data_IF_938798907898
#
_entry.id   IF_938798907898
#
_cell.length_a   1.000
_cell.length_b   1.000
_cell.length_c   1.000
_cell.angle_alpha   90.00
_cell.angle_beta   90.00
_cell.angle_gamma   90.00
#
_symmetry.space_group_name_H-M   'P 1'
#
loop_
_entity.id
_entity.type
_entity.pdbx_description
1 polymer ?
#
# COMPACT_ATOMS: atom_id res chain seq x y z
N UNK A 1 -29.26 -2.52 -11.19
CA UNK A 1 -28.95 -3.00 -9.60
C UNK A 1 -27.56 -2.35 -9.23
N UNK A 2 -27.28 -1.08 -8.46
CA UNK A 2 -26.21 -0.36 -8.01
C UNK A 2 -25.87 -1.19 -7.05
N UNK A 3 -24.78 -1.31 -6.52
CA UNK A 3 -24.06 -2.04 -5.69
C UNK A 3 -23.80 -1.69 -4.49
N UNK A 4 -23.89 -1.96 -3.36
CA UNK A 4 -23.54 -1.26 -2.01
C UNK A 4 -21.95 -0.52 -2.00
N UNK A 5 -21.15 -0.29 -3.02
CA UNK A 5 -20.16 0.26 -2.52
C UNK A 5 -19.89 2.01 -2.93
N UNK A 6 -21.32 2.16 -3.45
CA UNK A 6 -21.25 3.68 -4.05
C UNK A 6 -21.81 4.34 -2.63
N UNK A 7 -22.57 3.75 -1.61
CA UNK A 7 -22.85 4.52 -0.17
C UNK A 7 -21.53 4.57 0.36
N UNK A 8 -20.10 3.50 0.61
CA UNK A 8 -19.12 3.88 0.87
C UNK A 8 -17.84 4.77 0.82
N UNK A 9 -18.27 4.87 -1.03
CA UNK A 9 -17.16 6.00 -1.39
C UNK A 9 -17.98 7.63 -1.29
N UNK A 10 -19.75 7.49 -1.02
CA UNK A 10 -19.82 8.65 -0.77
C UNK A 10 -19.99 9.27 1.05
N UNK A 11 -19.79 8.45 2.00
CA UNK A 11 -19.51 8.36 3.14
C UNK A 11 -18.02 9.03 3.21
N UNK A 12 -17.19 8.26 2.76
CA UNK A 12 -15.31 9.08 2.63
C UNK A 12 -15.34 10.26 2.07
N UNK A 13 -16.25 10.71 0.98
CA UNK A 13 -16.37 12.29 0.49
C UNK A 13 -16.71 13.08 1.55
N UNK A 14 -17.99 12.65 2.19
CA UNK A 14 -18.46 13.49 2.93
C UNK A 14 -17.52 13.56 4.23
N UNK A 15 -16.77 12.53 4.57
CA UNK A 15 -16.02 13.28 6.34
C UNK A 15 -14.68 13.99 5.47
N UNK A 16 -14.36 13.82 3.97
CA UNK A 16 -13.41 14.44 3.73
C UNK A 16 -13.74 15.79 3.56
N UNK A 17 -15.29 16.17 3.23
CA UNK A 17 -15.68 17.61 3.24
C UNK A 17 -15.69 18.49 4.47
N UNK A 18 -16.12 18.10 5.65
CA UNK A 18 -15.84 18.54 7.02
C UNK A 18 -14.68 19.23 7.56
N UNK A 19 -13.59 18.50 7.10
CA UNK A 19 -12.13 19.32 7.85
C UNK A 19 -11.33 19.99 7.27
N UNK A 20 -10.81 20.93 7.88
CA UNK A 20 -10.12 22.02 8.01
C UNK A 20 -9.38 21.62 6.94
N UNK A 21 -8.40 22.69 6.03
CA UNK A 21 -7.56 22.53 4.84
C UNK A 21 -6.31 21.92 5.18
N UNK A 22 -5.75 21.94 6.48
CA UNK A 22 -4.41 21.27 6.86
C UNK A 22 -4.76 20.21 7.14
N UNK A 23 -5.83 19.74 7.86
CA UNK A 23 -6.31 17.63 7.59
C UNK A 23 -6.54 17.26 6.04
N UNK A 24 -7.23 18.23 5.25
CA UNK A 24 -7.59 17.54 4.01
C UNK A 24 -6.24 17.20 3.18
N UNK A 25 -4.98 17.68 3.41
CA UNK A 25 -3.70 17.47 3.14
C UNK A 25 -3.54 16.00 3.61
N UNK A 26 -3.19 15.86 4.64
CA UNK A 26 -3.05 14.58 5.06
C UNK A 26 -4.12 13.31 5.29
N UNK A 27 -5.06 13.81 5.42
CA UNK A 27 -6.45 12.98 5.21
C UNK A 27 -6.40 12.22 3.62
N UNK A 28 -6.00 13.42 2.68
CA UNK A 28 -6.09 12.97 1.45
C UNK A 28 -4.82 11.86 0.98
N UNK A 29 -3.50 12.19 1.57
CA UNK A 29 -2.41 11.15 1.71
C UNK A 29 -2.95 10.00 2.09
N UNK A 30 -3.63 10.08 3.65
CA UNK A 30 -4.14 8.69 3.93
C UNK A 30 -5.20 7.81 3.15
N UNK A 31 -6.20 8.61 2.70
CA UNK A 31 -7.18 8.26 2.22
C UNK A 31 -6.82 7.56 0.82
N UNK A 32 -5.75 8.31 0.16
CA UNK A 32 -5.20 8.06 -1.03
C UNK A 32 -4.36 6.49 -0.36
N UNK A 33 -3.78 6.52 0.22
CA UNK A 33 -3.19 5.18 0.66
C UNK A 33 -4.24 4.17 1.09
N UNK A 34 -5.73 4.43 1.89
CA UNK A 34 -6.79 3.26 1.81
C UNK A 34 -7.18 3.09 0.81
N UNK A 35 -6.92 3.78 -0.22
CA UNK A 35 -7.90 4.17 -1.47
C UNK A 35 -6.98 2.43 -2.44
N UNK A 36 -6.67 1.85 -1.98
CA UNK A 36 -5.32 0.68 -2.78
C UNK A 36 -4.37 -0.51 -2.06
N UNK A 37 -4.63 -0.68 -0.36
CA UNK A 37 -3.98 -1.79 -0.36
C UNK A 37 -4.56 -2.92 -0.98
N UNK A 38 -3.97 -3.15 -2.12
CA UNK A 38 -3.97 -4.85 -2.47
C UNK A 38 -2.70 -5.53 -1.98
N UNK A 39 -3.22 -6.59 -1.37
CA UNK A 39 -1.67 -7.83 -0.81
C UNK A 39 -1.67 -8.03 -1.85
N UNK A 40 -0.48 -8.79 -3.12
CA UNK A 40 -0.34 -9.26 -3.93
C UNK A 40 0.35 -10.16 -3.90
N UNK A 41 0.00 -11.54 -3.73
CA UNK A 41 1.17 -12.57 -4.04
C UNK A 41 0.94 -13.02 -4.90
N UNK A 42 2.06 -13.25 -6.43
CA UNK A 42 2.29 -13.70 -7.44
C UNK A 42 3.16 -14.58 -7.24
N UNK A 43 2.47 -15.78 -7.30
CA UNK A 43 3.46 -17.03 -7.50
C UNK A 43 2.65 -17.76 -8.12
N UNK A 44 3.64 -18.53 -9.00
CA UNK A 44 3.38 -19.26 -10.45
C UNK A 44 3.75 -20.69 -9.51
N UNK A 45 3.89 -20.95 -8.51
CA UNK A 45 4.06 -22.22 -7.89
C UNK A 45 2.43 -22.42 -7.22
N UNK A 46 2.59 -24.42 -6.36
CA UNK A 46 1.24 -24.25 -5.86
C UNK A 46 1.53 -24.18 -4.41
N UNK A 47 0.35 -23.27 -4.12
CA UNK A 47 -0.06 -23.00 -2.55
C UNK A 47 -0.38 -24.04 -1.78
N UNK A 48 0.03 -25.10 -0.79
CA UNK A 48 -0.38 -26.09 -0.49
C UNK A 48 -0.94 -25.33 1.05
N UNK A 49 -2.52 -25.38 1.53
CA UNK A 49 -2.88 -24.61 2.86
C UNK A 49 -3.16 -26.30 3.51
N UNK A 50 -2.71 -26.58 5.06
CA UNK A 50 -2.81 -28.16 5.10
C UNK A 50 -4.44 -28.32 5.32
N UNK A 51 -4.69 -29.69 5.04
CA UNK A 51 -5.91 -30.67 5.30
C UNK A 51 -6.93 -29.87 4.35
N UNK A 52 -7.48 -28.60 4.00
CA UNK A 52 -8.88 -28.99 3.06
C UNK A 52 -8.47 -28.84 1.24
N UNK A 53 -7.30 -29.69 0.97
CA UNK A 53 -6.96 -29.18 -0.41
C UNK A 53 -7.74 -31.43 -0.72
N UNK A 54 -8.65 -32.02 -0.06
CA UNK A 54 -9.70 -32.92 -0.87
C UNK A 54 -10.65 -32.41 -1.67
N UNK A 55 -10.29 -32.38 -3.47
CA UNK A 55 -11.25 -32.23 -4.00
C UNK A 55 -12.84 -31.46 -3.79
N UNK A 56 -12.92 -31.22 -2.61
CA UNK A 56 -14.61 -30.44 -2.61
C UNK A 56 -14.56 -28.83 -2.17
N UNK A 57 -15.60 -28.17 -2.40
CA UNK A 57 -16.02 -26.84 -1.56
C UNK A 57 -16.75 -26.98 -0.30
N UNK A 58 -15.81 -26.78 0.62
CA UNK A 58 -16.61 -26.75 1.70
C UNK A 58 -16.44 -25.41 2.59
N UNK A 59 -17.27 -24.65 2.35
CA UNK A 59 -17.50 -23.13 3.41
C UNK A 59 -18.43 -23.84 4.45
N UNK A 60 -17.26 -23.47 6.12
CA UNK A 60 -18.28 -23.29 7.17
C UNK A 60 -17.36 -22.34 8.02
N UNK A 61 -18.35 -21.83 8.70
CA UNK A 61 -17.91 -20.54 9.06
C UNK A 61 -17.48 -20.54 10.27
N UNK A 62 -17.04 -19.74 11.37
CA UNK A 62 -16.67 -19.78 12.75
C UNK A 62 -15.06 -18.71 12.98
N UNK A 63 -15.00 -17.91 13.69
CA UNK A 63 -13.87 -17.02 13.89
C UNK A 63 -12.50 -17.12 13.98
N UNK A 64 -11.64 -17.64 13.64
CA UNK A 64 -10.18 -17.27 14.42
C UNK A 64 -9.36 -16.73 13.19
N UNK A 65 -7.97 -16.42 13.82
CA UNK A 65 -7.21 -15.45 12.87
C UNK A 65 -6.86 -16.02 11.39
N UNK A 66 -7.08 -15.12 10.55
CA UNK A 66 -7.07 -15.60 9.26
C UNK A 66 -5.75 -14.59 8.75
N UNK A 67 -4.83 -14.96 8.33
CA UNK A 67 -4.01 -14.78 6.95
C UNK A 67 -4.70 -15.31 5.70
N UNK A 68 -4.92 -14.23 4.87
CA UNK A 68 -5.42 -14.30 3.58
C UNK A 68 -4.72 -13.93 1.92
N UNK A 69 -4.44 -14.62 1.31
CA UNK A 69 -4.26 -14.28 -0.36
C UNK A 69 -5.22 -13.71 -1.12
N UNK A 70 -5.41 -12.97 -2.21
CA UNK A 70 -6.36 -13.42 -3.15
C UNK A 70 -5.50 -13.45 -4.41
N UNK A 71 -5.98 -15.12 -4.65
CA UNK A 71 -5.71 -15.84 -5.54
C UNK A 71 -6.93 -15.78 -6.98
N UNK A 72 -6.10 -15.16 -7.81
CA UNK A 72 -6.74 -15.06 -9.26
C UNK A 72 -6.28 -16.64 -10.00
N UNK A 73 -6.95 -17.50 -10.41
CA UNK A 73 -7.52 -18.17 -11.37
C UNK A 73 -8.63 -17.96 -12.55
N UNK A 74 -7.83 -17.58 -13.80
CA UNK A 74 -8.37 -17.85 -15.17
C UNK A 74 -9.78 -16.77 -15.25
N UNK A 75 -9.51 -15.33 -14.52
CA UNK A 75 -10.19 -14.28 -14.63
C UNK A 75 -11.38 -14.14 -13.92
N UNK A 76 -11.43 -15.31 -12.75
CA UNK A 76 -12.22 -14.88 -11.89
C UNK A 76 -12.25 -15.21 -10.35
N UNK A 77 -12.34 -13.88 -10.00
CA UNK A 77 -11.82 -13.62 -8.26
C UNK A 77 -12.76 -14.39 -7.12
N UNK A 78 -12.10 -15.22 -7.51
CA UNK A 78 -12.79 -16.20 -6.22
C UNK A 78 -12.07 -16.00 -5.03
N UNK A 79 -13.02 -15.64 -3.68
CA UNK A 79 -12.61 -15.42 -2.65
C UNK A 79 -12.44 -16.60 -1.69
N UNK A 80 -11.04 -16.72 -2.03
CA UNK A 80 -9.86 -17.40 -0.99
C UNK A 80 -9.51 -17.34 0.06
N UNK A 81 -10.18 -17.62 1.05
CA UNK A 81 -10.19 -17.30 2.56
C UNK A 81 -8.96 -18.96 2.90
N UNK A 82 -8.09 -18.68 3.01
CA UNK A 82 -6.72 -19.14 3.18
C UNK A 82 -7.12 -18.56 4.95
N UNK A 83 -7.13 -19.92 5.56
CA UNK A 83 -6.71 -19.94 6.77
C UNK A 83 -5.38 -20.71 7.46
N UNK A 84 -4.19 -19.05 7.65
CA UNK A 84 -3.15 -19.38 8.28
C UNK A 84 -3.29 -20.98 9.44
N UNK A 85 -2.39 -21.98 9.33
CA UNK A 85 -2.50 -22.45 10.13
C UNK A 85 -1.22 -23.91 10.49
N UNK A 86 -0.29 -23.04 9.89
CA UNK A 86 1.17 -23.39 10.12
C UNK A 86 2.04 -22.88 11.41
N UNK A 87 2.96 -23.69 11.80
CA UNK A 87 3.75 -22.97 12.68
C UNK A 87 3.35 -23.11 13.82
N UNK A 88 4.47 -22.59 15.13
CA UNK A 88 3.81 -22.73 16.66
C UNK A 88 2.82 -21.50 16.71
N UNK A 89 2.58 -20.43 15.84
CA UNK A 89 1.51 -19.25 15.97
C UNK A 89 0.29 -19.67 14.84
N UNK A 90 0.18 -20.59 14.23
CA UNK A 90 -0.89 -20.76 13.08
C UNK A 90 -1.13 -19.58 12.30
N UNK A 91 -0.38 -18.82 12.01
CA UNK A 91 0.20 -17.51 11.17
C UNK A 91 0.56 -17.30 9.90
N UNK A 92 0.85 -18.66 8.94
CA UNK A 92 1.54 -18.71 7.87
C UNK A 92 0.81 -20.07 7.44
N UNK A 93 1.22 -20.10 6.33
CA UNK A 93 0.92 -21.02 5.35
C UNK A 93 2.20 -21.51 4.19
N UNK A 94 2.21 -22.94 3.29
CA UNK A 94 3.67 -23.26 2.60
C UNK A 94 3.22 -23.08 1.81
N UNK A 95 5.06 -22.76 1.34
CA UNK A 95 5.00 -22.22 -0.46
C UNK A 95 5.61 -23.65 -1.00
N UNK A 96 5.20 -24.89 -1.68
CA UNK A 96 5.53 -25.98 -2.33
C UNK A 96 6.13 -25.73 -3.57
N UNK A 97 7.75 -25.79 -3.77
CA UNK A 97 8.04 -25.74 -4.80
C UNK A 97 9.28 -27.22 -4.95
N UNK A 98 9.31 -28.23 -4.06
CA UNK A 98 9.77 -29.12 -4.57
C UNK A 98 9.10 -30.32 -5.38
N UNK A 99 8.10 -30.24 -6.18
CA UNK A 99 7.81 -30.40 -7.51
C UNK A 99 8.19 -30.24 -8.31
N UNK A 100 8.92 -29.08 -8.41
CA UNK A 100 9.30 -28.58 -9.69
C UNK A 100 10.85 -29.15 -9.83
N UNK A 101 11.18 -29.23 -11.03
CA UNK A 101 13.27 -29.65 -11.50
C UNK A 101 13.87 -29.21 -10.85
N UNK A 102 15.00 -29.68 -10.07
CA UNK A 102 15.97 -28.74 -9.51
C UNK A 102 16.63 -27.36 -10.28
N UNK A 103 16.68 -28.05 -11.85
CA UNK A 103 17.86 -27.07 -12.48
C UNK A 103 16.76 -25.98 -13.14
N UNK A 104 15.25 -26.15 -13.13
CA UNK A 104 14.19 -25.26 -13.23
C UNK A 104 14.38 -24.33 -12.13
N UNK A 105 14.27 -24.56 -10.57
CA UNK A 105 14.25 -23.94 -9.62
C UNK A 105 15.66 -22.79 -10.23
N UNK A 106 16.51 -23.42 -10.44
CA UNK A 106 17.96 -22.68 -10.18
C UNK A 106 17.92 -21.70 -11.39
N UNK A 107 17.65 -21.94 -12.41
CA UNK A 107 17.83 -20.94 -13.33
C UNK A 107 16.86 -20.09 -13.93
N UNK A 108 15.49 -20.33 -13.12
CA UNK A 108 14.52 -19.56 -12.96
C UNK A 108 13.99 -18.28 -11.67
N UNK A 109 14.53 -19.31 -10.80
CA UNK A 109 13.49 -18.64 -9.67
C UNK A 109 15.47 -18.48 -7.98
N UNK A 110 16.40 -18.37 -8.79
CA UNK A 110 17.49 -18.42 -8.15
C UNK A 110 17.72 -17.47 -6.41
N UNK A 111 17.13 -15.96 -6.96
CA UNK A 111 16.78 -15.25 -6.19
C UNK A 111 15.77 -15.64 -5.13
N UNK A 112 14.94 -16.49 -4.83
CA UNK A 112 14.08 -17.07 -4.03
C UNK A 112 15.07 -17.92 -2.78
N UNK A 113 15.46 -18.82 -4.01
CA UNK A 113 16.66 -20.03 -3.25
C UNK A 113 17.07 -19.50 -2.46
N UNK A 114 17.91 -18.95 -2.43
CA UNK A 114 19.19 -18.09 -2.09
C UNK A 114 18.22 -17.13 -0.99
N UNK A 115 17.18 -15.95 -0.88
CA UNK A 115 16.63 -16.07 0.39
C UNK A 115 15.88 -16.75 1.27
N UNK A 116 15.30 -17.92 0.48
CA UNK A 116 14.91 -19.40 1.67
C UNK A 116 16.04 -19.70 2.43
N UNK A 117 17.36 -20.09 1.61
CA UNK A 117 18.25 -20.41 2.66
C UNK A 117 19.16 -19.50 3.44
N UNK A 118 19.29 -17.99 3.44
CA UNK A 118 19.85 -17.39 4.30
C UNK A 118 18.89 -16.91 5.37
N UNK A 119 17.39 -16.92 5.25
CA UNK A 119 16.65 -16.35 6.37
C UNK A 119 15.99 -17.17 6.48
N UNK A 120 15.60 -18.51 6.09
CA UNK A 120 14.59 -19.27 7.39
C UNK A 120 15.24 -20.77 7.22
N UNK A 121 16.43 -20.95 6.84
CA UNK A 121 17.53 -21.83 6.49
C UNK A 121 16.86 -23.65 5.19
N UNK A 122 15.79 -23.07 4.91
CA UNK A 122 15.26 -23.87 4.23
C UNK A 122 15.60 -24.19 2.53
N UNK A 123 15.81 -25.13 2.27
CA UNK A 123 16.14 -25.51 0.83
C UNK A 123 14.91 -25.82 0.41
N UNK A 124 14.53 -24.92 -0.81
CA UNK A 124 13.00 -25.05 -1.45
C UNK A 124 12.72 -26.07 -2.71
N UNK A 125 13.54 -26.85 -2.85
CA UNK A 125 13.66 -28.29 -3.15
C UNK A 125 13.05 -29.26 -2.60
N UNK A 126 13.35 -29.49 -0.72
CA UNK A 126 13.10 -30.15 -0.15
C UNK A 126 12.22 -29.83 0.70
N UNK A 127 11.91 -29.03 1.11
CA UNK A 127 11.25 -28.33 1.87
C UNK A 127 10.44 -27.63 1.80
N UNK A 128 9.12 -27.20 1.95
CA UNK A 128 8.09 -25.97 1.86
C UNK A 128 8.78 -24.81 2.65
N UNK A 129 8.43 -23.76 2.17
CA UNK A 129 8.83 -22.44 2.35
C UNK A 129 7.62 -21.73 3.16
N UNK A 130 7.72 -21.22 4.17
CA UNK A 130 6.56 -20.69 4.84
C UNK A 130 6.43 -19.06 4.74
N UNK A 131 5.43 -18.73 3.85
CA UNK A 131 5.00 -17.54 3.69
C UNK A 131 3.74 -16.96 4.15
N UNK A 132 3.53 -16.01 4.28
CA UNK A 132 2.74 -15.10 4.78
C UNK A 132 2.12 -13.55 4.07
N UNK A 133 1.19 -13.22 3.56
CA UNK A 133 0.76 -12.18 2.80
C UNK A 133 1.45 -11.04 3.34
N UNK A 134 2.11 -10.41 2.61
CA UNK A 134 2.81 -8.54 2.89
C UNK A 134 2.19 -7.37 2.37
N UNK A 135 1.86 -6.54 2.87
CA UNK A 135 1.71 -5.32 2.10
C UNK A 135 2.92 -5.62 1.12
N UNK A 136 2.75 -4.92 0.09
CA UNK A 136 3.74 -4.63 -1.41
C UNK A 136 4.20 -3.78 -2.35
N UNK A 137 2.39 -3.41 -2.68
CA UNK A 137 2.54 -2.11 -3.71
C UNK A 137 1.32 -0.78 -3.22
N UNK A 138 1.64 0.28 -3.28
CA UNK A 138 0.32 1.49 -3.71
C UNK A 138 0.13 1.71 -4.39
N UNK A 139 -1.19 1.29 -5.05
CA UNK A 139 -1.45 2.25 -6.09
C UNK A 139 -2.01 3.22 -5.63
N UNK A 140 -2.40 4.44 -4.73
CA UNK A 140 -2.73 4.90 -4.59
C UNK A 140 -1.27 6.11 -4.09
N UNK A 141 -2.13 7.50 -4.61
CA UNK A 141 -0.79 8.54 -4.25
C UNK A 141 -1.03 9.67 -4.78
N UNK A 142 -0.47 10.63 -5.67
CA UNK A 142 -0.68 12.27 -5.79
C UNK A 142 -1.63 12.11 -7.10
N UNK A 143 -2.73 12.20 -7.07
CA UNK A 143 -3.12 11.83 -8.71
C UNK A 143 -2.52 12.54 -10.03
N UNK A 144 -2.50 12.24 -10.91
CA UNK A 144 -1.38 12.83 -12.15
C UNK A 144 -2.54 13.07 -13.25
N UNK A 145 -2.37 13.78 -14.35
CA UNK A 145 -2.57 13.83 -15.73
C UNK A 145 -2.02 12.53 -16.53
N UNK A 146 -2.12 12.45 -17.75
CA UNK A 146 -1.46 11.67 -18.64
C UNK A 146 0.17 12.03 -18.99
N UNK A 147 0.38 13.35 -18.57
CA UNK A 147 1.45 14.07 -18.95
C UNK A 147 2.44 13.87 -17.68
N UNK A 148 1.91 13.11 -16.01
CA UNK A 148 2.57 13.40 -15.59
C UNK A 148 2.35 14.49 -14.44
N UNK A 149 1.57 15.61 -14.54
CA UNK A 149 1.51 16.95 -13.76
C UNK A 149 0.53 16.35 -12.65
N UNK A 150 0.89 17.09 -11.31
CA UNK A 150 -0.08 17.13 -10.75
C UNK A 150 -0.70 17.46 -10.50
N UNK A 151 -2.34 16.97 -10.07
CA UNK A 151 -3.90 17.29 -10.57
C UNK A 151 -4.88 17.65 -8.97
N UNK A 152 -5.72 18.36 -8.51
CA UNK A 152 -6.37 19.09 -7.65
C UNK A 152 -7.99 19.01 -7.89
N UNK A 153 -8.80 18.46 -6.98
CA UNK A 153 -10.08 18.79 -7.11
C UNK A 153 -10.19 20.51 -6.65
N UNK A 154 -11.31 21.13 -7.36
CA UNK A 154 -11.39 22.68 -6.56
C UNK A 154 -12.50 23.39 -7.82
N UNK A 155 -13.71 23.46 -7.22
CA UNK A 155 -14.29 24.35 -7.47
C UNK A 155 -15.59 22.52 -8.08
N UNK A 156 -15.69 21.69 -8.39
CA UNK A 156 -16.23 20.69 -9.01
C UNK A 156 -15.72 20.29 -10.00
N UNK A 157 -14.29 21.18 -10.66
CA UNK A 157 -13.33 20.57 -11.64
C UNK A 157 -12.44 19.64 -11.14
N UNK A 158 -11.98 18.44 -11.61
CA UNK A 158 -11.89 17.41 -11.15
C UNK A 158 -10.01 17.50 -10.90
N UNK A 159 -9.55 17.93 -13.08
CA UNK A 159 -8.37 17.98 -12.73
C UNK A 159 -7.53 19.45 -13.09
N UNK A 160 -7.69 20.12 -11.87
CA UNK A 160 -6.95 21.06 -12.49
C UNK A 160 -5.49 20.73 -12.15
N UNK A 161 -4.72 21.42 -12.95
CA UNK A 161 -2.82 20.95 -12.64
C UNK A 161 -2.48 22.13 -12.13
N UNK A 162 -1.71 21.54 -10.79
CA UNK A 162 -0.73 22.10 -10.24
C UNK A 162 0.82 22.54 -10.78
N UNK A 163 0.46 23.76 -11.09
CA UNK A 163 1.78 24.31 -12.18
C UNK A 163 2.83 24.22 -11.48
N UNK A 164 4.27 23.38 -12.20
CA UNK A 164 5.24 23.41 -12.00
C UNK A 164 5.88 21.51 -11.16
N UNK A 165 4.64 20.84 -10.76
CA UNK A 165 4.87 19.85 -9.78
C UNK A 165 4.55 18.67 -10.65
N UNK A 166 5.32 18.10 -11.12
CA UNK A 166 5.50 16.51 -11.79
C UNK A 166 5.95 15.07 -10.60
N UNK A 167 4.98 14.28 -11.02
CA UNK A 167 4.98 13.48 -10.07
C UNK A 167 5.27 11.95 -11.09
N UNK A 168 6.14 10.92 -11.01
CA UNK A 168 6.35 9.62 -11.58
C UNK A 168 6.15 8.38 -10.41
N UNK A 169 5.80 7.56 -11.18
CA UNK A 169 6.16 6.22 -10.48
C UNK A 169 5.09 5.73 -9.28
N UNK A 170 5.92 4.58 -8.08
CA UNK A 170 4.85 4.75 -7.04
C UNK A 170 4.03 5.68 -6.25
N UNK A 171 4.51 7.06 -6.51
CA UNK A 171 3.96 8.16 -5.50
C UNK A 171 3.13 8.50 -6.00
N UNK A 172 2.82 8.20 -7.04
CA UNK A 172 1.55 8.74 -8.23
C UNK A 172 0.25 7.76 -8.04
N UNK A 173 -1.03 8.59 -8.13
CA UNK A 173 -2.24 7.76 -8.30
C UNK A 173 -2.27 7.92 -10.02
N UNK A 174 -1.52 7.17 -11.39
CA UNK A 174 -1.57 7.42 -12.73
C UNK A 174 -2.87 7.10 -12.89
N UNK A 175 -3.89 5.80 -12.26
CA UNK A 175 -4.68 5.36 -12.03
C UNK A 175 -4.60 4.21 -13.31
N UNK A 176 -3.64 4.13 -13.86
CA UNK A 176 -3.47 3.09 -15.16
C UNK A 176 -3.49 1.29 -14.44
N UNK A 177 -3.30 1.41 -12.55
CA UNK A 177 -3.22 0.67 -12.22
C UNK A 177 -4.74 0.03 -11.55
N UNK A 178 -5.83 1.22 -11.89
CA UNK A 178 -7.02 1.01 -11.23
C UNK A 178 -6.79 0.47 -9.40
N UNK A 179 -7.66 -0.42 -9.13
CA UNK A 179 -7.45 -0.97 -7.85
C UNK A 179 -6.99 -2.05 -7.60
N UNK A 180 -6.52 -2.90 -8.53
CA UNK A 180 -5.24 -3.79 -8.83
C UNK A 180 -4.51 -3.58 -10.13
N UNK A 181 -3.23 -3.47 -9.39
CA UNK A 181 -1.94 -3.79 -10.47
C UNK A 181 -1.77 -4.79 -10.65
N UNK A 182 -1.49 -5.11 -12.48
CA UNK A 182 -1.01 -6.24 -12.80
C UNK A 182 0.47 -6.36 -12.70
N UNK A 183 0.88 -7.72 -12.95
CA UNK A 183 2.34 -7.75 -12.22
C UNK A 183 3.52 -7.53 -13.50
N UNK A 184 4.44 -7.07 -12.68
CA UNK A 184 5.60 -6.01 -13.67
C UNK A 184 5.19 -5.01 -14.25
N UNK A 185 4.11 -4.46 -13.97
CA UNK A 185 3.70 -3.62 -14.62
C UNK A 185 4.44 -1.96 -14.03
N UNK A 186 4.78 -2.12 -12.59
CA UNK A 186 5.37 -0.84 -11.98
C UNK A 186 6.48 -0.59 -12.16
N UNK A 187 7.88 -0.82 -12.52
CA UNK A 187 9.20 -0.74 -13.26
C UNK A 187 8.12 0.14 -14.81
N UNK A 188 7.50 -0.67 -15.87
CA UNK A 188 7.20 -0.10 -17.03
C UNK A 188 6.86 1.59 -16.57
N UNK A 189 5.65 1.43 -15.40
CA UNK A 189 5.28 2.59 -15.18
C UNK A 189 6.37 3.70 -14.40
N UNK A 190 7.27 3.51 -14.11
CA UNK A 190 8.23 4.30 -13.48
C UNK A 190 9.03 5.16 -14.99
N UNK A 191 9.57 4.00 -15.64
CA UNK A 191 9.93 4.23 -16.89
C UNK A 191 9.53 4.95 -17.99
N UNK A 192 8.27 4.55 -18.07
CA UNK A 192 6.78 5.60 -19.16
C UNK A 192 6.63 6.88 -18.43
N UNK A 193 5.98 7.07 -17.27
CA UNK A 193 6.29 8.25 -16.58
C UNK A 193 7.05 9.12 -16.41
N UNK A 194 8.05 8.59 -15.71
CA UNK A 194 9.43 9.03 -16.02
C UNK A 194 9.83 10.33 -17.40
N UNK A 195 9.52 9.62 -17.76
CA UNK A 195 9.77 9.95 -19.50
C UNK A 195 9.14 10.99 -19.84
N UNK A 196 7.66 10.90 -19.96
CA UNK A 196 6.08 11.49 -19.87
C UNK A 196 6.74 12.63 -19.35
N UNK A 197 7.10 12.83 -18.21
CA UNK A 197 7.57 14.38 -17.26
C UNK A 197 8.44 14.75 -17.75
N UNK A 198 9.81 14.37 -18.21
CA UNK A 198 10.88 14.96 -19.09
C UNK A 198 9.93 15.60 -20.04
N UNK A 199 9.53 14.85 -21.53
CA UNK A 199 8.99 15.41 -22.08
C UNK A 199 8.04 16.99 -22.27
N UNK A 200 7.06 16.32 -21.09
CA UNK A 200 6.35 17.58 -20.78
C UNK A 200 7.36 19.02 -20.10
N UNK A 201 8.00 18.79 -19.50
CA UNK A 201 8.74 19.63 -19.10
C UNK A 201 9.83 20.49 -19.75
N UNK A 202 9.96 19.82 -21.26
CA UNK A 202 10.71 20.46 -22.31
C UNK A 202 9.77 20.94 -23.03
N UNK A 203 8.20 20.45 -23.17
CA UNK A 203 7.13 21.33 -23.60
C UNK A 203 7.07 23.12 -23.17
N UNK A 204 6.93 23.00 -21.72
CA UNK A 204 6.24 24.06 -20.92
C UNK A 204 7.79 24.83 -20.61
N UNK A 205 8.75 24.10 -20.47
CA UNK A 205 10.11 25.22 -20.17
C UNK A 205 10.93 25.36 -20.57
N UNK A 206 11.86 26.48 -20.47
CA UNK A 206 13.59 26.24 -21.55
C UNK A 206 14.59 26.02 -20.46
N UNK A 207 15.66 25.69 -20.88
CA UNK A 207 16.75 26.28 -20.13
C UNK A 207 17.43 27.25 -19.97
N UNK A 208 17.69 28.16 -19.00
CA UNK A 208 17.75 29.28 -18.46
C UNK A 208 16.84 30.08 -18.10
N UNK A 209 15.36 29.47 -18.27
CA UNK A 209 14.34 30.18 -17.80
C UNK A 209 14.41 31.05 -16.39
N UNK A 210 13.93 32.61 -16.47
CA UNK A 210 13.93 33.31 -15.14
C UNK A 210 12.94 32.23 -13.69
N UNK A 211 13.13 31.95 -12.78
CA UNK A 211 12.49 31.57 -11.89
C UNK A 211 11.88 32.64 -11.23
N UNK A 212 10.53 32.55 -10.63
CA UNK A 212 10.20 33.42 -9.49
C UNK A 212 10.59 33.60 -8.40
N UNK A 213 11.08 34.51 -7.94
CA UNK A 213 11.74 34.66 -6.39
C UNK A 213 10.90 34.02 -5.94
N UNK A 214 11.69 33.33 -4.48
CA UNK A 214 10.91 32.99 -3.65
C UNK A 214 10.58 33.46 -2.31
N UNK A 215 9.87 33.44 -1.66
CA UNK A 215 9.49 34.18 -0.44
C UNK A 215 10.48 34.53 0.23
N UNK A 216 10.54 35.37 1.14
CA UNK A 216 11.82 35.69 1.51
C UNK A 216 11.99 34.42 3.43
N UNK A 217 10.91 34.65 3.12
CA UNK A 217 10.19 32.83 4.79
C UNK A 217 10.33 31.92 4.00
N UNK A 218 10.84 31.57 2.91
CA UNK A 218 10.42 29.98 2.75
C UNK A 218 11.38 29.35 3.34
N UNK A 219 10.65 28.20 3.65
CA UNK A 219 11.45 27.29 4.75
C UNK A 219 11.95 27.53 6.30
N UNK A 220 11.13 28.22 6.37
CA UNK A 220 10.96 28.74 8.06
C UNK A 220 10.17 27.79 8.81
N UNK A 221 9.33 27.90 8.50
CA UNK A 221 7.92 27.35 9.54
C UNK A 221 8.62 25.52 9.32
N UNK A 222 9.45 25.15 8.37
CA UNK A 222 9.93 23.67 8.67
C UNK A 222 10.75 23.51 9.49
N UNK A 223 11.97 24.79 9.12
CA UNK A 223 12.72 24.93 10.46
C UNK A 223 12.75 24.74 12.02
N UNK A 224 11.11 25.88 12.27
CA UNK A 224 10.59 25.82 13.04
C UNK A 224 10.18 24.69 14.05
N UNK A 225 9.49 23.76 12.99
CA UNK A 225 9.26 22.72 13.26
C UNK A 225 10.08 21.40 13.38
N UNK A 226 11.33 21.76 13.02
CA UNK A 226 12.09 20.69 13.09
C UNK A 226 13.10 20.94 14.78
N UNK A 227 12.79 22.26 15.03
CA UNK A 227 13.25 22.84 16.09
C UNK A 227 12.68 22.27 17.06
N UNK A 228 11.23 22.65 17.09
CA UNK A 228 10.48 21.86 18.40
C UNK A 228 10.00 20.47 18.51
N UNK A 229 10.34 19.79 17.09
CA UNK A 229 11.09 18.23 17.49
C UNK A 229 12.38 18.35 18.53
N UNK A 230 13.17 18.96 17.46
CA UNK A 230 14.66 18.31 18.22
C UNK A 230 15.44 18.44 20.04
N UNK A 231 13.50 19.74 20.31
CA UNK A 231 13.67 19.90 21.71
C UNK A 231 12.90 19.29 22.44
N UNK A 232 11.44 18.24 21.76
CA UNK A 232 10.63 17.87 22.56
C UNK A 232 10.65 16.99 23.96
N UNK A 233 10.29 17.05 24.60
CA UNK A 233 10.98 16.59 26.22
C UNK A 233 9.18 15.71 26.43
N UNK A 234 8.09 15.17 25.44
CA UNK A 234 7.32 14.61 25.94
C UNK A 234 7.27 12.92 26.87
N UNK A 235 6.47 12.42 27.25
CA UNK A 235 6.76 11.25 27.82
C UNK A 235 6.75 10.07 26.58
N UNK A 236 6.48 9.82 24.92
CA UNK A 236 6.47 8.86 24.35
C UNK A 236 7.73 8.54 23.65
N UNK A 237 8.57 7.86 23.05
CA UNK A 237 9.72 7.84 22.20
C UNK A 237 9.03 7.58 21.24
N UNK A 238 9.61 8.18 20.11
CA UNK A 238 9.22 8.14 18.36
C UNK A 238 8.86 6.42 18.40
N UNK A 239 9.76 5.49 18.18
CA UNK A 239 9.49 4.39 18.58
C UNK A 239 8.42 3.60 19.08
N UNK A 240 8.12 4.01 19.74
CA UNK A 240 6.67 3.37 20.51
C UNK A 240 5.29 4.15 19.52
N UNK A 241 5.53 5.01 19.10
CA UNK A 241 4.52 6.05 18.82
C UNK A 241 4.85 5.71 17.15
N UNK A 242 5.50 5.41 16.64
CA UNK A 242 5.45 4.59 15.04
C UNK A 242 4.93 3.40 15.36
N UNK A 243 5.36 2.34 16.44
CA UNK A 243 4.89 1.31 16.08
C UNK A 243 3.31 0.95 16.58
N UNK A 244 2.74 1.93 16.98
CA UNK A 244 0.99 1.95 16.88
C UNK A 244 1.01 1.71 15.34
N UNK A 245 1.16 2.94 14.56
CA UNK A 245 0.43 2.85 13.20
C UNK A 245 0.30 1.73 12.26
N UNK A 246 1.83 0.84 12.05
CA UNK A 246 1.69 -0.12 11.26
C UNK A 246 0.88 -1.50 12.43
N UNK A 247 0.87 -1.40 13.64
CA UNK A 247 -0.44 -2.42 14.70
C UNK A 247 -1.91 -1.91 13.88
N UNK A 248 -2.15 -1.07 14.08
CA UNK A 248 -3.32 -0.49 13.97
C UNK A 248 -3.93 -0.97 12.32
N UNK A 249 -3.30 -0.14 11.51
CA UNK A 249 -2.94 -0.62 9.90
C UNK A 249 -3.08 -2.20 9.45
N UNK A 250 -2.27 -2.86 10.69
CA UNK A 250 -2.45 -4.63 10.58
C UNK A 250 -3.19 -5.50 10.65
N UNK A 251 -4.38 -4.31 11.83
CA UNK A 251 -5.01 -4.68 12.61
C UNK A 251 -6.06 -4.43 12.29
N UNK A 252 -6.39 -3.63 11.49
CA UNK A 252 -8.46 -2.80 11.02
C UNK A 252 -8.04 -2.35 9.77
N UNK A 253 -6.89 -2.60 8.55
CA UNK A 253 -6.82 -2.27 7.08
C UNK A 253 -6.20 -3.49 6.85
N UNK A 254 -6.88 -5.14 7.21
CA UNK A 254 -6.36 -6.18 6.65
C UNK A 254 -7.20 -6.35 5.12
N UNK A 255 -6.60 -7.85 4.13
CA UNK A 255 -6.93 -8.11 3.02
C UNK A 255 -8.78 -8.25 3.37
N UNK A 256 -9.10 -7.94 4.34
CA UNK A 256 -10.50 -8.19 4.71
C UNK A 256 -11.17 -6.90 5.92
N UNK A 257 -11.24 -6.23 5.50
CA UNK A 257 -11.71 -5.38 6.46
C UNK A 257 -13.38 -5.22 6.44
N UNK A 258 -14.38 -5.15 7.45
CA UNK A 258 -15.58 -4.36 7.65
C UNK A 258 -15.67 -2.54 7.75
N UNK A 259 -16.88 -2.25 7.82
CA UNK A 259 -16.91 -1.05 7.98
C UNK A 259 -16.42 -1.09 9.37
N UNK A 260 -17.07 -1.86 10.58
CA UNK A 260 -17.17 -1.52 11.58
C UNK A 260 -15.62 -1.45 11.60
N UNK A 261 -14.74 -2.30 11.67
CA UNK A 261 -13.10 -2.53 11.95
C UNK A 261 -12.35 -1.42 11.34
N UNK A 262 -12.94 -1.12 10.21
CA UNK A 262 -12.35 0.32 9.35
C UNK A 262 -12.42 1.47 10.47
N UNK A 263 -13.86 1.72 10.52
CA UNK A 263 -14.79 2.77 11.68
C UNK A 263 -13.28 3.23 13.02
N UNK A 264 -13.46 1.79 13.57
CA UNK A 264 -12.11 1.52 14.63
C UNK A 264 -11.07 2.14 14.22
N UNK A 265 -10.39 1.43 13.57
CA UNK A 265 -8.76 2.10 12.50
C UNK A 265 -8.78 3.31 12.45
N UNK A 266 -9.70 4.12 12.33
CA UNK A 266 -9.63 5.31 11.86
C UNK A 266 -9.63 6.47 13.28
N UNK A 267 -10.29 5.90 13.68
CA UNK A 267 -10.38 6.35 15.55
C UNK A 267 -9.16 6.08 16.38
N UNK A 268 -8.12 4.94 15.74
CA UNK A 268 -7.32 4.30 16.71
C UNK A 268 -6.11 5.06 15.68
N UNK A 269 -6.10 5.37 14.58
CA UNK A 269 -4.95 6.47 14.40
C UNK A 269 -5.29 7.95 14.26
N UNK A 270 -6.58 8.01 14.29
CA UNK A 270 -6.05 9.55 15.00
C UNK A 270 -5.37 9.71 16.37
N UNK A 271 -6.05 8.51 17.09
CA UNK A 271 -5.20 8.34 18.78
C UNK A 271 -4.04 8.69 18.59
N UNK A 272 -3.27 7.93 17.21
CA UNK A 272 -1.95 7.50 16.96
C UNK A 272 -1.37 9.10 17.04
N UNK A 273 -1.43 9.92 16.12
CA UNK A 273 -1.61 10.38 15.50
C UNK A 273 -1.58 11.98 16.33
N UNK A 274 -2.67 12.11 17.64
CA UNK A 274 -2.40 13.15 19.19
C UNK A 274 -1.26 12.53 19.55
N UNK A 275 -1.05 11.27 19.75
CA UNK A 275 0.42 11.17 20.69
C UNK A 275 0.97 12.09 20.11
N UNK A 276 1.47 12.22 19.08
CA UNK A 276 2.65 12.81 18.78
C UNK A 276 2.98 13.94 19.12
N UNK A 277 2.28 14.70 19.60
CA UNK A 277 2.20 16.30 20.07
C UNK A 277 3.12 15.17 21.75
N UNK A 278 3.04 14.14 22.25
CA UNK A 278 3.92 14.12 23.56
C UNK A 278 5.08 13.09 22.87
N UNK A 279 5.67 13.71 21.92
CA UNK A 279 6.84 12.81 21.08
C UNK A 279 8.18 12.88 22.22
N UNK A 280 8.96 12.19 22.49
CA UNK A 280 10.43 12.36 23.43
C UNK A 280 11.37 11.93 22.01
N UNK A 281 12.11 12.79 21.43
CA UNK A 281 13.33 12.32 20.48
C UNK A 281 14.50 11.69 21.25
#
# INVERSE_FOLDING_TARGET
MATPWFHVLGYLNRILSSCNFTLRGYMALVVSLLKGFVVKAVFSGIIKVSDLWNGTPQYQGFGIKRCCIKVYDHGNVRRWRCRATEGPLKDHIYLHLNHLPPDVLKKRFPGISKTAAIFVGMEGTKEPIPVLPTVHYNMGGIPINFHGEAVIVKDGNQDIVVLGLMVAGEATCTSVHGTNRLGANSLLDIVDFGRACANRVTEIHKPGEKKKPLENDVGEKTIAWLDILRYSNGSLPTSKIRLNMPRIMQNNAKVFCTQEILEEGCQLIDKAWESFHDVKL
#
